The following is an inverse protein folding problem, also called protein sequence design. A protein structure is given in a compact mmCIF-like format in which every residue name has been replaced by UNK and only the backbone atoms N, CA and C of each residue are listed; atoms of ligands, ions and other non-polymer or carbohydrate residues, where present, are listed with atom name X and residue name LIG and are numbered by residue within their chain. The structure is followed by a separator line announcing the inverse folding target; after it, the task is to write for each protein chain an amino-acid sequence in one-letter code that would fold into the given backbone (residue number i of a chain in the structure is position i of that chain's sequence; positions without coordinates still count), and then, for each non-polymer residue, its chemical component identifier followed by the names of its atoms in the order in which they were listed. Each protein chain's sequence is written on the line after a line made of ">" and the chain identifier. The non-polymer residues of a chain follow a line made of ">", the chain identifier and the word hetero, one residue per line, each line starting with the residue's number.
data_IF_113489498853
#
_entry.id   IF_113489498853
#
_cell.length_a   1.000
_cell.length_b   1.000
_cell.length_c   1.000
_cell.angle_alpha   90.00
_cell.angle_beta   90.00
_cell.angle_gamma   90.00
#
_symmetry.space_group_name_H-M   'P 1'
#
loop_
_entity.id
_entity.type
_entity.pdbx_description
1 polymer ?
#
# COMPACT_ATOMS: atom_id res chain seq x y z
N UNK A 1 0.68 5.14 16.81
CA UNK A 1 -0.03 5.80 15.43
C UNK A 1 0.52 6.17 14.04
N UNK A 2 0.78 6.37 12.96
CA UNK A 2 1.76 6.74 12.19
C UNK A 2 0.55 7.18 10.95
N UNK A 3 0.77 8.31 10.66
CA UNK A 3 -0.16 9.43 9.29
C UNK A 3 0.45 9.22 7.90
N UNK A 4 -0.59 8.65 7.41
CA UNK A 4 0.17 8.51 5.80
C UNK A 4 -0.49 9.18 4.76
N UNK A 5 -0.51 10.21 4.05
CA UNK A 5 -1.12 10.26 2.52
C UNK A 5 -1.48 9.69 1.47
N UNK A 6 -2.33 9.38 0.96
CA UNK A 6 -3.04 8.59 -0.17
C UNK A 6 -3.41 9.99 -0.99
N UNK A 7 -3.49 9.60 -2.92
CA UNK A 7 -4.21 10.58 -3.28
C UNK A 7 -5.99 9.91 -3.41
N UNK A 8 -6.74 11.22 -3.49
CA UNK A 8 -7.93 11.00 -3.30
C UNK A 8 -8.83 9.78 -3.55
N UNK A 9 -8.51 9.40 -4.64
CA UNK A 9 -8.84 8.33 -5.59
C UNK A 9 -8.84 7.14 -4.74
N UNK A 10 -7.42 6.73 -4.24
CA UNK A 10 -7.35 6.05 -3.38
C UNK A 10 -7.90 5.60 -2.20
N UNK A 11 -8.03 7.32 -1.66
CA UNK A 11 -8.49 7.06 -0.05
C UNK A 11 -9.68 6.89 0.19
N UNK A 12 -11.00 7.10 -1.06
CA UNK A 12 -11.89 7.02 -1.38
C UNK A 12 -12.04 5.66 -1.63
N UNK A 13 -11.46 4.86 -2.44
CA UNK A 13 -11.45 3.36 -2.50
C UNK A 13 -11.03 2.50 -1.02
N UNK A 14 -10.51 3.21 -0.23
CA UNK A 14 -9.85 2.44 1.54
C UNK A 14 -11.13 2.53 2.07
N UNK A 15 -12.00 4.24 2.27
CA UNK A 15 -13.02 4.77 3.06
C UNK A 15 -14.32 3.36 2.45
N UNK A 16 -14.48 2.99 0.87
CA UNK A 16 -15.52 2.02 0.83
C UNK A 16 -14.64 0.33 1.18
N UNK A 17 -13.69 0.07 1.60
CA UNK A 17 -13.64 -1.14 1.65
C UNK A 17 -12.90 -2.16 0.52
N UNK A 18 -13.11 -1.40 -0.66
CA UNK A 18 -12.30 -2.07 -1.87
C UNK A 18 -10.72 -1.91 -1.93
N UNK A 19 -10.07 -0.93 -1.41
CA UNK A 19 -8.53 -1.00 -1.77
C UNK A 19 -8.36 -1.50 -0.27
N UNK A 20 -7.99 -2.54 0.07
CA UNK A 20 -7.74 -3.33 1.61
C UNK A 20 -6.30 -3.54 1.63
N UNK A 21 -6.03 -3.26 0.73
CA UNK A 21 -3.84 -3.50 0.48
C UNK A 21 -2.98 -2.05 0.45
N UNK A 22 -2.28 -1.62 1.15
CA UNK A 22 -1.42 -0.26 0.62
C UNK A 22 -0.10 -0.66 0.87
N UNK A 23 0.18 -0.66 -0.30
CA UNK A 23 1.85 -0.80 -0.65
C UNK A 23 2.77 0.52 -1.06
N UNK A 24 3.47 0.11 -0.22
CA UNK A 24 4.96 1.37 0.21
C UNK A 24 6.20 0.90 -0.53
N UNK A 25 7.46 1.59 -0.64
CA UNK A 25 8.59 1.31 -0.42
C UNK A 25 8.75 0.88 1.06
N UNK A 26 9.62 -0.45 1.48
CA UNK A 26 10.27 -0.91 2.47
C UNK A 26 10.99 0.06 3.38
N UNK A 27 10.76 1.98 3.84
CA UNK A 27 11.91 2.41 3.96
C UNK A 27 10.84 3.40 5.13
N UNK A 28 12.15 3.96 6.11
CA UNK A 28 11.73 4.76 6.89
C UNK A 28 10.45 4.53 8.41
N UNK A 29 9.59 5.04 8.02
CA UNK A 29 8.76 4.90 9.12
C UNK A 29 7.79 3.87 8.81
N UNK A 30 7.72 3.22 7.71
CA UNK A 30 7.16 2.06 7.00
C UNK A 30 7.92 0.63 7.95
N UNK A 31 8.93 0.48 8.39
CA UNK A 31 9.83 -0.81 8.44
C UNK A 31 9.36 -0.77 9.78
N UNK A 32 8.86 0.01 10.65
CA UNK A 32 8.41 -0.77 11.80
C UNK A 32 7.22 -1.52 12.00
N UNK A 33 6.46 -1.13 11.06
CA UNK A 33 4.78 -1.49 11.15
C UNK A 33 4.54 -2.92 11.52
N UNK A 34 3.71 -3.07 11.94
CA UNK A 34 3.24 -4.53 12.50
C UNK A 34 1.47 -4.85 13.03
N UNK A 35 1.07 -6.01 12.88
CA UNK A 35 -0.05 -6.31 13.10
C UNK A 35 -0.88 -5.76 14.53
N UNK A 36 -1.71 -4.64 14.57
CA UNK A 36 -2.46 -4.06 15.76
C UNK A 36 -1.86 -2.76 15.61
N UNK A 37 -0.76 -2.26 14.98
CA UNK A 37 -0.98 -0.77 14.95
C UNK A 37 -1.90 -0.22 13.78
N UNK A 38 -2.19 1.30 14.77
CA UNK A 38 -2.77 2.56 14.24
C UNK A 38 -2.53 3.12 12.92
N UNK A 39 -2.95 3.16 11.54
CA UNK A 39 -2.89 4.46 10.43
C UNK A 39 -3.93 5.23 10.87
N UNK A 40 -3.18 5.99 10.48
CA UNK A 40 -4.35 7.44 10.31
C UNK A 40 -4.04 8.15 8.40
N UNK A 41 -4.89 8.03 8.10
CA UNK A 41 -4.64 8.49 6.60
C UNK A 41 -5.81 9.39 6.18
N UNK A 42 -4.78 10.19 4.85
CA UNK A 42 -5.41 11.50 5.13
C UNK A 42 -5.65 12.61 6.29
N UNK A 43 -5.05 12.24 7.41
CA UNK A 43 -5.82 13.12 8.39
C UNK A 43 -7.03 12.61 9.15
N UNK A 44 -7.92 12.05 8.52
CA UNK A 44 -9.25 11.83 8.35
C UNK A 44 -9.77 10.43 8.44
N UNK A 45 -9.17 9.16 8.33
CA UNK A 45 -9.56 7.82 8.24
C UNK A 45 -8.77 6.91 9.61
N UNK A 46 -9.26 6.67 10.40
CA UNK A 46 -8.19 5.98 11.08
C UNK A 46 -8.38 4.24 11.04
N UNK A 47 -7.31 3.63 10.33
CA UNK A 47 -7.59 1.92 9.98
C UNK A 47 -6.68 0.99 10.72
N UNK A 48 -6.92 0.05 11.00
CA UNK A 48 -6.18 -0.83 11.51
C UNK A 48 -5.02 -2.21 10.48
N UNK A 49 -4.19 -2.17 11.10
CA UNK A 49 -2.82 -3.07 10.43
C UNK A 49 -3.57 -4.53 10.55
N UNK A 50 -3.49 -5.11 9.61
CA UNK A 50 -3.98 -6.82 10.28
C UNK A 50 -2.61 -7.74 9.59
N UNK A 51 -1.97 -7.22 9.00
CA UNK A 51 -0.77 -7.61 8.21
C UNK A 51 0.17 -6.92 7.34
N UNK A 52 1.48 -6.99 7.02
CA UNK A 52 2.44 -6.55 6.67
C UNK A 52 3.20 -7.54 5.91
N UNK A 53 3.46 -7.78 4.62
CA UNK A 53 4.29 -8.40 4.20
C UNK A 53 5.73 -7.26 3.51
N UNK A 54 6.35 -8.36 3.20
CA UNK A 54 7.13 -7.37 2.59
C UNK A 54 7.80 -8.50 0.81
N UNK A 55 8.07 -7.79 -0.22
CA UNK A 55 8.39 -8.09 -1.49
C UNK A 55 9.36 -7.43 -2.04
N UNK A 56 10.55 -7.99 -3.28
CA UNK A 56 11.17 -7.75 -3.73
C UNK A 56 10.74 -6.82 -5.06
N UNK A 57 10.16 -6.44 -5.56
CA UNK A 57 9.55 -5.49 -6.48
C UNK A 57 7.77 -5.60 -6.35
N UNK A 58 7.41 -4.23 -6.74
CA UNK A 58 5.92 -3.87 -6.86
C UNK A 58 5.28 -4.80 -7.51
N UNK A 59 5.34 -5.18 -8.38
CA UNK A 59 5.42 -6.75 -9.47
C UNK A 59 5.04 -7.40 -8.28
N UNK A 60 5.65 -8.34 -7.77
CA UNK A 60 5.65 -9.62 -6.78
C UNK A 60 4.51 -9.45 -5.91
N UNK A 61 4.57 -7.81 -5.47
CA UNK A 61 3.25 -7.46 -4.22
C UNK A 61 1.64 -7.47 -4.69
N UNK A 62 2.13 -7.01 -6.48
CA UNK A 62 0.70 -6.61 -6.78
C UNK A 62 0.24 -7.98 -7.33
N UNK A 63 0.88 -9.03 -7.76
CA UNK A 63 0.67 -10.19 -7.88
C UNK A 63 -0.05 -11.20 -6.30
N UNK A 64 0.99 -10.93 -5.61
CA UNK A 64 0.46 -11.89 -4.40
C UNK A 64 -0.33 -11.25 -3.65
N UNK A 65 -0.36 -9.90 -3.53
CA UNK A 65 -2.13 -9.38 -2.51
C UNK A 65 -3.01 -9.44 -3.80
N UNK A 66 -2.68 -9.29 -4.60
CA UNK A 66 -4.21 -9.37 -5.81
C UNK A 66 -4.57 -7.85 -6.42
N UNK A 67 -3.90 -7.46 -7.16
CA UNK A 67 -4.04 -6.39 -7.71
C UNK A 67 -5.76 -5.81 -7.50
N UNK A 68 -6.63 -6.71 -7.28
CA UNK A 68 -7.98 -5.63 -7.04
C UNK A 68 -7.83 -5.09 -5.38
N UNK A 69 -7.19 -5.76 -4.68
CA UNK A 69 -7.25 -5.17 -3.39
C UNK A 69 -5.94 -4.26 -3.38
N UNK A 70 -5.09 -3.87 -3.81
CA UNK A 70 -4.24 -3.02 -3.86
C UNK A 70 -4.65 -1.78 -4.51
N UNK A 71 -4.84 -2.17 -5.83
CA UNK A 71 -5.15 -1.03 -7.04
C UNK A 71 -6.44 -1.62 -7.90
N UNK A 72 -7.67 -1.25 -6.79
CA UNK A 72 -8.93 -1.66 -7.46
C UNK A 72 -9.35 -0.81 -8.96
N UNK A 73 -9.89 -1.25 -10.20
CA UNK A 73 -10.32 -0.84 -11.14
C UNK A 73 -9.09 -0.98 -12.04
N UNK A 74 -7.44 -1.26 -11.70
CA UNK A 74 -6.50 -1.35 -12.39
C UNK A 74 -6.92 -2.85 -13.24
N UNK A 75 -5.92 -2.84 -14.81
CA UNK A 75 -6.47 -3.52 -15.99
C UNK A 75 -5.70 -4.55 -15.57
N UNK A 76 -4.32 -4.43 -15.00
CA UNK A 76 -3.32 -5.52 -15.46
C UNK A 76 -1.84 -5.18 -14.52
N UNK A 77 -1.29 -6.09 -13.82
CA UNK A 77 0.35 -5.91 -13.16
C UNK A 77 1.34 -4.72 -13.89
N UNK A 78 1.16 -4.98 -15.22
CA UNK A 78 2.12 -3.59 -15.70
C UNK A 78 1.41 -2.57 -15.53
N UNK A 79 0.15 -2.08 -15.51
CA UNK A 79 -0.45 -0.77 -15.49
C UNK A 79 -0.69 -0.55 -13.81
N UNK A 80 -0.36 -1.25 -13.13
CA UNK A 80 -0.29 -1.27 -11.66
C UNK A 80 1.09 -0.92 -11.57
N UNK A 81 1.94 -1.43 -11.93
CA UNK A 81 3.51 -1.50 -11.31
C UNK A 81 3.45 -0.04 -11.89
N UNK A 82 3.24 0.57 -13.19
CA UNK A 82 3.60 1.92 -13.17
C UNK A 82 2.71 3.00 -13.28
N UNK A 83 1.82 2.76 -12.18
CA UNK A 83 1.43 3.57 -10.89
C UNK A 83 2.06 4.07 -9.72
N UNK A 84 2.63 2.72 -9.61
CA UNK A 84 3.56 2.78 -8.70
C UNK A 84 4.86 3.49 -8.70
N UNK A 85 5.22 3.74 -10.02
CA UNK A 85 6.34 4.05 -10.62
C UNK A 85 5.93 5.87 -10.92
N UNK A 86 5.08 6.28 -11.03
CA UNK A 86 4.84 7.92 -10.72
C UNK A 86 5.20 8.33 -9.47
N UNK A 87 5.55 7.74 -8.11
CA UNK A 87 6.05 7.78 -7.06
C UNK A 87 7.40 7.92 -6.63
N UNK A 88 7.77 6.50 -7.64
CA UNK A 88 9.05 5.89 -6.62
C UNK A 88 9.83 5.22 -7.92
N UNK A 89 11.10 5.60 -8.03
CA UNK A 89 12.20 5.19 -9.02
C UNK A 89 12.10 3.62 -8.93
N UNK A 90 12.85 3.27 -10.08
CA UNK A 90 12.96 1.54 -9.52
C UNK A 90 14.09 1.44 -8.83
N UNK A 91 15.38 2.58 -8.75
CA UNK A 91 16.10 2.20 -8.29
C UNK A 91 16.11 2.37 -6.85
N UNK A 92 14.81 3.51 -6.51
CA UNK A 92 14.58 3.03 -5.15
C UNK A 92 14.31 1.80 -4.26
N UNK A 93 12.43 1.79 -5.54
CA UNK A 93 12.40 -0.21 -5.30
C UNK A 93 13.49 -1.00 -5.12
N UNK A 94 14.32 -1.29 -6.32
CA UNK A 94 15.45 -2.15 -5.86
C UNK A 94 16.08 -2.08 -4.64
N UNK A 95 16.45 -0.94 -3.71
CA UNK A 95 16.92 -0.53 -2.92
C UNK A 95 16.51 -1.30 -1.37
N UNK A 96 15.26 -0.80 -1.46
CA UNK A 96 14.68 -0.57 -0.56
C UNK A 96 13.33 -1.76 -0.41
N UNK A 97 13.39 -2.86 -1.45
CA UNK A 97 11.58 -3.52 -1.80
C UNK A 97 10.88 -2.72 -1.64
N UNK A 98 9.58 -3.23 -1.43
CA UNK A 98 8.04 -3.00 -1.07
C UNK A 98 7.69 -3.99 0.00
N UNK A 99 6.69 -3.38 0.46
CA UNK A 99 5.89 -3.38 1.68
C UNK A 99 4.24 -3.53 1.28
N UNK A 100 3.51 -4.47 2.02
CA UNK A 100 2.13 -4.39 1.91
C UNK A 100 1.67 -4.54 2.92
N UNK A 101 0.81 -3.25 3.16
CA UNK A 101 0.03 -3.39 4.71
C UNK A 101 -1.29 -3.94 4.59
N UNK A 102 -1.32 -4.99 4.93
CA UNK A 102 -3.73 -5.34 5.37
C UNK A 102 -4.06 -4.24 5.90
N UNK A 103 -4.55 -3.46 5.49
CA UNK A 103 -5.56 -2.77 6.06
C UNK A 103 -7.02 -3.15 6.38
N UNK A 104 -7.53 -2.76 7.82
CA UNK A 104 -8.52 -2.96 8.06
C UNK A 104 -9.67 -1.39 8.68
N UNK A 105 -10.71 -1.71 8.20
CA UNK A 105 -11.85 -0.34 8.29
C UNK A 105 -12.16 -0.68 9.93
N UNK A 106 -12.51 0.16 10.82
CA UNK A 106 -13.08 0.33 12.40
C UNK A 106 -14.25 -0.91 11.72
#
# INVERSE_FOLDING_TARGET
>A
MLDINVEDQFFKLIKQGKKTVEGRLAKSKFLNLAPGDCLRINNQLIVFVQRVDCYPFFRDMLFHEGLKNVLPGCASLDEGENIYYRFYSREDEKKFGVIAVKLKLE
#
